data_IF_660484482891
#
_entry.id   IF_660484482891
#
_cell.length_a   1.000
_cell.length_b   1.000
_cell.length_c   1.000
_cell.angle_alpha   90.00
_cell.angle_beta   90.00
_cell.angle_gamma   90.00
#
_symmetry.space_group_name_H-M   'P 1'
#
loop_
_entity.id
_entity.type
_entity.pdbx_description
1 polymer ?
#
# COMPACT_ATOMS: atom_id res chain seq x y z
N UNK A 1 -12.49 11.29 0.66
CA UNK A 1 -12.70 9.94 -0.33
C UNK A 1 -11.77 9.65 0.23
N UNK A 2 -12.24 8.04 0.23
CA UNK A 2 -11.50 6.72 -0.05
C UNK A 2 -11.01 5.81 -1.06
N UNK A 3 -10.23 5.18 -1.53
CA UNK A 3 -10.15 4.35 -2.38
C UNK A 3 -8.71 3.46 -2.22
N UNK A 4 -8.76 2.45 -3.04
CA UNK A 4 -7.82 1.39 -2.80
C UNK A 4 -6.71 1.84 -4.13
N UNK A 5 -5.65 1.81 -4.30
CA UNK A 5 -4.71 2.02 -5.26
C UNK A 5 -4.51 0.86 -6.03
N UNK A 6 -3.68 -0.38 -5.35
CA UNK A 6 -4.13 -1.50 -5.91
C UNK A 6 -4.74 -2.13 -5.64
N UNK A 7 -5.82 -2.82 -6.51
CA UNK A 7 -6.41 -4.24 -6.07
C UNK A 7 -6.21 -5.46 -6.42
N UNK A 8 -6.37 -6.54 -5.01
CA UNK A 8 -5.62 -7.51 -5.12
C UNK A 8 -6.27 -8.43 -6.05
N UNK A 9 -7.74 -8.19 -5.73
CA UNK A 9 -8.40 -9.15 -6.86
C UNK A 9 -8.28 -9.51 -7.49
N UNK A 10 -8.17 -8.55 -8.13
CA UNK A 10 -8.16 -8.01 -9.80
C UNK A 10 -7.10 -8.12 -10.33
N UNK A 11 -5.89 -6.97 -9.74
CA UNK A 11 -4.96 -6.97 -10.14
C UNK A 11 -4.71 -5.10 -10.67
N UNK A 12 -5.81 -4.72 -10.81
CA UNK A 12 -5.83 -3.26 -11.12
C UNK A 12 -5.15 -2.29 -10.37
N UNK A 13 -4.33 -1.36 -10.92
CA UNK A 13 -3.62 -0.41 -10.68
C UNK A 13 -4.73 0.67 -10.82
N UNK A 14 -5.06 1.40 -9.90
CA UNK A 14 -5.66 2.58 -10.26
C UNK A 14 -5.68 3.37 -10.21
N UNK A 15 -5.64 5.06 -11.03
CA UNK A 15 -5.17 6.23 -11.17
C UNK A 15 -4.96 7.18 -10.37
N UNK A 16 -4.04 6.97 -9.62
CA UNK A 16 -3.66 7.66 -8.49
C UNK A 16 -3.77 9.02 -8.14
N UNK A 17 -2.91 9.69 -9.55
CA UNK A 17 -2.38 10.89 -10.15
C UNK A 17 -3.86 11.75 -10.12
N UNK A 18 -4.77 10.79 -11.35
CA UNK A 18 -6.06 11.96 -11.64
C UNK A 18 -6.66 12.02 -10.50
N UNK A 19 -6.99 10.99 -9.78
CA UNK A 19 -8.17 10.59 -8.60
C UNK A 19 -7.67 11.71 -7.69
N UNK A 20 -6.45 11.83 -7.23
CA UNK A 20 -5.57 12.71 -6.13
C UNK A 20 -6.61 14.22 -6.50
N UNK A 21 -5.84 14.38 -8.11
CA UNK A 21 -6.29 15.72 -8.37
C UNK A 21 -8.01 16.26 -8.01
N UNK A 22 -8.61 15.02 -8.87
CA UNK A 22 -10.29 15.28 -8.31
C UNK A 22 -10.08 15.66 -6.83
N UNK A 23 -9.81 14.61 -6.19
CA UNK A 23 -10.38 14.51 -4.69
C UNK A 23 -9.97 16.48 -3.79
N UNK A 24 -8.58 16.61 -4.77
CA UNK A 24 -8.23 18.15 -4.38
C UNK A 24 -9.00 19.03 -4.65
N UNK A 25 -9.30 19.17 -6.14
CA UNK A 25 -10.45 20.17 -6.68
C UNK A 25 -11.28 20.42 -6.02
N UNK A 26 -11.96 19.54 -5.62
CA UNK A 26 -13.50 19.36 -4.42
C UNK A 26 -13.13 19.54 -3.02
N UNK A 27 -12.04 19.83 -2.50
CA UNK A 27 -11.21 20.14 -1.37
C UNK A 27 -11.66 19.08 -0.21
N UNK A 28 -11.73 18.36 -0.54
CA UNK A 28 -11.54 16.61 0.17
C UNK A 28 -10.39 16.15 0.46
N UNK A 29 -10.59 15.44 1.62
CA UNK A 29 -10.14 14.39 2.27
C UNK A 29 -9.49 13.18 1.40
N UNK A 30 -8.05 12.75 1.35
CA UNK A 30 -7.81 11.36 0.59
C UNK A 30 -7.61 10.44 1.47
N UNK A 31 -8.02 9.09 1.38
CA UNK A 31 -7.63 8.54 2.03
C UNK A 31 -7.59 7.03 0.99
N UNK A 32 -5.92 6.32 1.30
CA UNK A 32 -5.37 6.08 0.25
C UNK A 32 -5.15 4.39 0.74
N UNK A 33 -5.96 3.29 0.42
CA UNK A 33 -4.99 2.42 0.53
C UNK A 33 -4.37 1.87 -0.61
N UNK A 34 -2.81 1.87 -0.09
CA UNK A 34 -1.40 1.26 -0.43
C UNK A 34 -1.22 0.06 -0.05
N UNK A 35 -2.39 -1.07 0.43
CA UNK A 35 -1.67 -2.27 1.41
C UNK A 35 -0.73 -3.18 0.81
N UNK A 36 -1.49 -2.71 -0.92
CA UNK A 36 -0.84 -4.44 -1.97
C UNK A 36 0.53 -3.67 -2.55
N UNK A 37 0.44 -2.09 -2.94
CA UNK A 37 1.41 -0.97 -3.64
C UNK A 37 2.43 -0.35 -3.01
N UNK A 38 2.21 -0.65 -1.69
CA UNK A 38 3.36 1.10 -0.93
C UNK A 38 4.68 0.03 -0.84
N UNK A 39 6.00 0.71 -1.48
CA UNK A 39 7.21 0.48 -1.42
C UNK A 39 7.98 -0.49 -2.55
N UNK A 40 6.64 -0.99 -3.30
CA UNK A 40 6.95 -1.07 -4.80
C UNK A 40 6.29 -0.61 -5.85
N UNK A 41 5.29 0.46 -5.97
CA UNK A 41 5.01 1.21 -6.80
C UNK A 41 5.47 2.63 -6.56
N UNK A 42 6.35 3.21 -7.25
CA UNK A 42 6.33 4.87 -6.61
C UNK A 42 5.05 5.38 -6.43
N UNK A 43 5.05 6.02 -5.61
CA UNK A 43 4.01 6.78 -5.16
C UNK A 43 4.10 8.39 -3.62
N UNK A 44 4.37 9.14 -4.39
CA UNK A 44 4.56 10.55 -3.18
C UNK A 44 3.30 10.75 -2.19
N UNK A 45 3.75 11.10 -1.08
CA UNK A 45 2.37 10.85 -0.60
C UNK A 45 2.41 13.03 -0.26
N UNK A 46 3.69 13.24 -0.48
CA UNK A 46 3.29 14.73 0.02
C UNK A 46 2.53 15.54 -1.65
N UNK A 47 3.39 14.87 -3.08
CA UNK A 47 2.88 15.10 -4.56
C UNK A 47 1.44 14.96 -4.41
N UNK A 48 1.18 14.01 -3.90
CA UNK A 48 -0.08 13.54 -4.41
C UNK A 48 -1.13 14.34 -3.80
N UNK A 49 -0.57 15.02 -2.70
CA UNK A 49 -1.73 15.33 -1.41
C UNK A 49 -2.20 14.37 -0.58
N UNK A 50 -2.19 12.86 -0.78
CA UNK A 50 -2.71 12.11 0.40
C UNK A 50 -2.63 12.81 1.60
N UNK A 51 -3.64 12.82 2.43
CA UNK A 51 -4.37 13.16 3.80
C UNK A 51 -3.98 11.59 4.70
N UNK A 52 -4.31 11.06 4.69
CA UNK A 52 -4.03 9.16 5.24
C UNK A 52 -3.96 8.07 4.12
N UNK A 53 -2.57 7.63 4.16
CA UNK A 53 -2.03 6.92 3.44
C UNK A 53 -1.66 5.08 4.63
N UNK A 54 -2.28 3.96 4.02
CA UNK A 54 -2.59 2.76 4.74
C UNK A 54 -2.19 1.65 4.03
N UNK A 55 -0.55 0.90 5.04
CA UNK A 55 -0.07 0.29 3.59
C UNK A 55 0.49 -1.02 5.52
N UNK A 56 1.18 -2.13 5.10
CA UNK A 56 1.23 -3.07 5.95
C UNK A 56 3.03 -3.57 5.63
N UNK A 57 3.12 -4.20 6.54
CA UNK A 57 4.58 -4.65 7.16
C UNK A 57 4.65 -5.76 5.85
N UNK A 58 4.05 -6.54 5.36
CA UNK A 58 4.44 -7.60 4.72
C UNK A 58 4.17 -8.09 3.30
N UNK A 59 3.96 -6.61 2.72
CA UNK A 59 3.20 -6.78 1.62
C UNK A 59 4.53 -6.39 0.63
N UNK A 60 4.50 -5.36 -0.51
CA UNK A 60 5.80 -4.94 -1.08
C UNK A 60 7.31 -4.31 -0.32
N UNK A 61 6.51 -4.01 0.89
CA UNK A 61 8.19 -4.03 1.85
C UNK A 61 8.71 -4.72 2.45
N UNK A 62 8.07 -6.15 1.82
CA UNK A 62 8.93 -7.63 2.31
C UNK A 62 9.10 -7.76 3.64
N UNK A 63 8.63 -7.30 4.78
CA UNK A 63 8.44 -7.76 5.81
C UNK A 63 7.65 -8.79 6.43
N UNK A 64 7.26 -9.25 7.83
CA UNK A 64 6.50 -10.27 8.30
C UNK A 64 5.55 -9.69 8.66
N UNK A 65 4.39 -10.52 8.37
CA UNK A 65 2.87 -10.03 8.56
C UNK A 65 2.79 -9.46 10.01
N UNK A 66 1.99 -8.82 10.97
CA UNK A 66 1.35 -8.52 12.38
C UNK A 66 1.20 -7.21 12.60
N UNK A 67 1.53 -6.51 11.64
CA UNK A 67 1.05 -5.09 12.06
C UNK A 67 0.13 -4.37 10.44
N UNK A 68 -0.54 -3.38 10.22
CA UNK A 68 -0.36 -2.30 9.52
C UNK A 68 -0.12 -1.05 9.82
N UNK A 69 0.26 -0.12 9.22
CA UNK A 69 0.28 1.40 9.48
C UNK A 69 -0.08 2.55 8.50
N UNK A 70 -0.47 3.65 9.21
CA UNK A 70 -0.55 4.42 8.76
C UNK A 70 0.40 6.12 8.45
N UNK A 71 0.49 6.55 6.95
CA UNK A 71 1.44 7.44 7.09
C UNK A 71 0.38 9.22 6.66
N UNK A 72 0.02 9.87 7.87
CA UNK A 72 -0.74 10.48 8.19
C UNK A 72 -0.03 11.96 7.85
N UNK A 73 -0.92 12.89 7.07
CA UNK A 73 -0.61 14.78 7.26
C UNK A 73 -0.91 14.86 8.85
N UNK A 74 0.01 15.40 9.31
CA UNK A 74 -0.03 16.05 10.62
C UNK A 74 -1.17 16.76 10.81
N UNK A 75 -1.60 17.94 10.51
CA UNK A 75 -2.61 18.87 10.57
C UNK A 75 -4.07 17.71 10.12
N UNK A 76 -4.23 16.79 9.37
CA UNK A 76 -5.49 15.97 9.82
C UNK A 76 -5.43 14.97 10.34
N UNK A 77 -4.03 14.42 10.85
CA UNK A 77 -4.45 13.73 12.15
C UNK A 77 -5.30 14.32 13.55
N UNK A 78 -4.22 15.90 13.86
CA UNK A 78 -4.42 16.70 15.12
C UNK A 78 -6.34 16.98 14.91
N UNK A 79 -6.90 16.93 13.59
CA UNK A 79 -8.30 17.21 13.39
C UNK A 79 -8.78 16.11 13.94
N UNK A 80 -8.21 14.63 13.88
CA UNK A 80 -8.88 13.56 14.30
C UNK A 80 -9.22 13.44 15.89
N UNK A 81 -8.76 13.57 16.33
CA UNK A 81 -8.86 14.26 18.28
C UNK A 81 -10.67 13.88 19.08
N UNK A 82 -10.79 12.81 19.42
CA UNK A 82 -11.90 12.50 19.72
C UNK A 82 -12.70 12.43 18.91
N UNK A 83 -12.84 11.72 17.45
CA UNK A 83 -13.69 11.79 16.35
C UNK A 83 -13.88 10.33 15.95
N UNK A 84 -13.16 9.27 16.74
CA UNK A 84 -12.86 7.70 16.35
C UNK A 84 -14.31 7.39 17.34
N UNK A 85 -14.77 7.12 16.83
CA UNK A 85 -15.92 5.70 17.66
C UNK A 85 -15.20 4.67 18.26
N UNK A 86 -14.34 4.35 17.69
CA UNK A 86 -13.46 2.97 17.73
C UNK A 86 -12.38 3.05 19.08
N UNK A 87 -12.35 2.58 20.19
CA UNK A 87 -11.21 2.66 20.78
C UNK A 87 -10.09 2.00 20.18
N UNK A 88 -10.10 0.89 19.38
CA UNK A 88 -8.78 -0.09 19.06
C UNK A 88 -8.39 0.73 17.75
N UNK A 89 -9.18 1.39 16.60
CA UNK A 89 -8.74 2.38 15.05
C UNK A 89 -8.90 3.24 15.68
N UNK A 90 -8.63 4.36 16.81
CA UNK A 90 -8.06 5.68 16.95
C UNK A 90 -6.79 5.70 16.81
N UNK A 91 -6.51 6.18 15.58
CA UNK A 91 -5.13 6.68 15.23
C UNK A 91 -4.25 8.00 16.25
N UNK A 92 -5.35 8.95 15.98
CA UNK A 92 -5.09 10.40 17.31
C UNK A 92 -4.79 9.46 18.25
N UNK A 93 -5.02 8.90 18.94
CA UNK A 93 -4.92 8.50 20.47
C UNK A 93 -3.66 7.92 20.75
N UNK A 94 -3.54 6.72 19.51
CA UNK A 94 -2.60 5.54 19.27
C UNK A 94 -0.97 6.87 19.46
N UNK A 95 -1.26 7.55 18.55
CA UNK A 95 -0.11 8.85 17.98
C UNK A 95 0.27 9.35 19.46
N UNK A 96 -0.71 10.14 19.71
CA UNK A 96 -0.61 10.53 21.26
C UNK A 96 0.11 10.40 22.58
N UNK A 97 -0.02 8.60 22.25
CA UNK A 97 0.20 7.53 23.35
C UNK A 97 1.80 7.41 23.04
N UNK A 98 2.20 7.44 21.50
CA UNK A 98 3.93 7.39 21.04
C UNK A 98 4.28 8.32 21.47
N UNK A 99 3.54 9.57 21.33
CA UNK A 99 4.52 10.74 21.47
C UNK A 99 4.85 11.39 22.83
N UNK A 100 4.09 10.56 23.50
CA UNK A 100 4.08 11.23 25.09
C UNK A 100 4.86 9.82 25.86
N UNK A 101 4.85 8.88 25.20
CA UNK A 101 5.50 7.36 25.76
C UNK A 101 6.81 7.36 25.08
N UNK A 102 7.19 8.22 24.22
CA UNK A 102 8.20 7.87 23.65
C UNK A 102 8.62 6.77 22.66
N UNK A 103 7.56 6.59 21.84
CA UNK A 103 7.29 5.24 21.10
C UNK A 103 6.61 4.34 21.09
N UNK A 104 6.43 4.09 23.24
CA UNK A 104 5.32 3.43 23.82
C UNK A 104 4.52 3.45 22.52
N UNK A 105 3.65 2.26 22.30
CA UNK A 105 2.33 1.78 21.51
C UNK A 105 1.75 1.57 22.88
N UNK A 106 0.11 2.16 21.88
CA UNK A 106 -0.86 1.85 23.33
C UNK A 106 -1.26 0.86 23.89
N UNK A 107 -0.88 -0.19 22.82
CA UNK A 107 -1.40 -1.67 23.12
C UNK A 107 0.14 -2.09 23.14
N UNK A 108 -0.24 -3.88 23.09
CA UNK A 108 0.94 -5.11 23.20
C UNK A 108 1.04 -4.14 22.12
N UNK A 109 3.27 -3.96 21.64
CA UNK A 109 3.01 -4.19 20.47
C UNK A 109 3.62 -5.35 19.93
N UNK A 110 3.71 -5.70 18.49
CA UNK A 110 4.43 -6.78 17.95
C UNK A 110 5.86 -6.94 17.38
N UNK A 111 6.49 -6.92 18.75
CA UNK A 111 8.06 -6.27 18.22
C UNK A 111 9.00 -7.21 17.80
N UNK A 112 9.04 -8.25 17.31
CA UNK A 112 9.78 -9.03 16.46
C UNK A 112 9.47 -8.54 15.25
N UNK A 113 8.07 -8.24 14.97
CA UNK A 113 7.65 -7.98 13.70
C UNK A 113 8.24 -7.00 13.13
N UNK A 114 8.44 -5.91 13.89
CA UNK A 114 8.53 -4.27 14.25
C UNK A 114 10.09 -4.31 14.02
N UNK A 115 10.72 -5.40 14.42
CA UNK A 115 12.47 -5.66 14.10
C UNK A 115 12.80 -6.33 12.80
N UNK A 116 11.92 -6.93 12.43
CA UNK A 116 12.04 -7.98 10.90
C UNK A 116 11.29 -6.64 9.80
N UNK A 117 10.44 -5.94 10.07
CA UNK A 117 10.17 -4.49 9.35
C UNK A 117 11.47 -3.99 9.12
N UNK A 118 12.03 -3.31 10.53
CA UNK A 118 13.47 -2.54 9.97
C UNK A 118 14.28 -3.12 9.57
N UNK A 119 14.54 -4.38 9.32
CA UNK A 119 15.39 -4.95 8.85
C UNK A 119 15.16 -4.96 6.99
N UNK A 120 13.92 -4.93 6.93
CA UNK A 120 13.08 -5.48 5.74
C UNK A 120 13.02 -3.87 4.26
N UNK A 121 12.96 -2.83 5.15
CA UNK A 121 13.70 -1.11 5.06
C UNK A 121 15.02 -1.03 4.75
N UNK A 122 16.08 -1.93 5.29
CA UNK A 122 17.18 -1.92 4.94
C UNK A 122 17.13 -2.45 3.82
N UNK A 123 16.82 -3.67 3.33
CA UNK A 123 16.78 -4.67 2.61
C UNK A 123 16.40 -3.66 0.91
N UNK A 124 15.24 -2.59 1.27
CA UNK A 124 14.64 -2.06 0.24
C UNK A 124 15.87 -1.01 0.41
N UNK A 125 16.48 -0.35 0.86
CA UNK A 125 17.46 0.12 0.58
C UNK A 125 18.79 0.03 0.10
N UNK A 126 18.98 -1.34 0.04
CA UNK A 126 20.05 -1.65 0.01
C UNK A 126 19.70 -2.12 -1.79
N UNK A 127 18.62 -2.70 -2.04
CA UNK A 127 18.08 -3.02 -3.14
C UNK A 127 18.44 -1.51 -4.00
N UNK A 128 18.39 -0.61 -3.80
CA UNK A 128 18.25 1.10 -4.41
C UNK A 128 17.01 1.49 -4.27
N UNK A 129 16.21 0.83 -3.33
CA UNK A 129 14.88 1.67 -2.81
C UNK A 129 13.86 1.60 -3.53
N UNK A 130 12.77 2.26 -3.43
CA UNK A 130 11.26 2.28 -4.28
C UNK A 130 11.39 1.74 -5.82
N UNK A 131 12.24 2.64 -6.55
CA UNK A 131 12.53 2.59 -7.76
C UNK A 131 13.25 1.14 -8.20
N UNK A 132 13.98 0.88 -7.60
CA UNK A 132 14.86 -0.86 -8.33
C UNK A 132 14.16 -1.64 -8.03
N UNK A 133 13.24 -1.73 -6.93
CA UNK A 133 12.03 -2.63 -6.58
C UNK A 133 11.17 -2.43 -7.56
N UNK A 134 10.45 -1.61 -7.72
CA UNK A 134 9.48 -1.39 -8.90
C UNK A 134 9.61 -1.84 -10.52
N UNK A 135 10.92 -1.69 -10.88
CA UNK A 135 11.98 -2.23 -11.83
C UNK A 135 11.83 -3.68 -11.74
N UNK A 136 12.42 -4.29 -10.91
CA UNK A 136 12.18 -5.77 -10.48
C UNK A 136 11.28 -6.07 -10.94
N UNK A 137 10.01 -5.91 -9.85
CA UNK A 137 8.43 -6.17 -10.20
C UNK A 137 8.12 -5.80 -11.92
N UNK A 138 8.24 -4.59 -12.15
CA UNK A 138 8.04 -5.15 -13.82
C UNK A 138 8.64 -6.08 -14.55
N UNK A 139 9.86 -6.03 -14.29
CA UNK A 139 10.18 -7.41 -15.46
C UNK A 139 10.21 -8.58 -15.12
N UNK A 140 9.41 -8.61 -13.30
CA UNK A 140 8.88 -10.13 -13.28
C UNK A 140 7.41 -10.15 -13.92
N UNK A 141 7.14 -9.23 -13.69
CA UNK A 141 5.62 -9.05 -14.46
C UNK A 141 5.42 -9.11 -16.06
N UNK A 142 6.57 -8.59 -17.04
CA UNK A 142 6.42 -9.15 -18.21
C UNK A 142 7.29 -10.42 -18.46
N UNK A 143 7.81 -11.05 -17.52
CA UNK A 143 8.37 -12.43 -17.99
C UNK A 143 7.42 -13.34 -17.85
N UNK A 144 6.31 -13.41 -16.49
CA UNK A 144 5.45 -14.25 -16.24
C UNK A 144 4.04 -13.78 -17.19
N UNK A 145 3.65 -12.84 -17.86
CA UNK A 145 2.57 -12.53 -18.87
C UNK A 145 2.78 -13.27 -20.03
N UNK A 146 4.28 -13.01 -20.62
CA UNK A 146 4.58 -13.44 -21.69
C UNK A 146 4.88 -15.04 -21.85
N UNK A 147 4.95 -15.97 -20.21
CA UNK A 147 5.16 -17.31 -20.11
C UNK A 147 3.78 -17.70 -20.23
N UNK A 148 2.96 -17.10 -19.33
CA UNK A 148 1.56 -17.58 -19.19
C UNK A 148 0.69 -17.42 -20.36
N UNK A 149 0.74 -16.39 -21.39
CA UNK A 149 0.48 -16.10 -22.25
C UNK A 149 1.24 -17.67 -23.68
N UNK A 150 2.25 -18.04 -23.61
CA UNK A 150 2.90 -19.06 -24.63
C UNK A 150 2.11 -20.39 -23.93
N UNK A 151 1.67 -20.60 -22.68
CA UNK A 151 0.64 -21.57 -22.44
C UNK A 151 -0.35 -21.64 -22.73
N UNK A 152 -1.49 -20.44 -23.48
CA UNK A 152 -2.43 -20.29 -23.62
C UNK A 152 -3.51 -19.92 -22.46
N UNK A 153 -2.72 -19.21 -21.59
CA UNK A 153 -3.68 -18.43 -20.60
C UNK A 153 -3.58 -16.84 -20.93
N UNK A 154 -4.79 -16.48 -21.01
CA UNK A 154 -5.14 -14.85 -21.03
C UNK A 154 -5.08 -13.93 -19.30
N UNK A 155 -4.42 -12.47 -19.83
CA UNK A 155 -4.83 -11.81 -18.39
C UNK A 155 -6.12 -11.31 -18.59
N UNK A 156 -6.44 -11.52 -17.38
CA UNK A 156 -7.71 -10.82 -17.22
C UNK A 156 -7.98 -9.15 -17.30
N UNK A 157 -7.05 -8.31 -17.14
CA UNK A 157 -7.06 -6.99 -17.07
C UNK A 157 -6.07 -6.49 -18.99
N UNK A 158 -6.23 -5.47 -19.64
CA UNK A 158 -5.87 -4.90 -20.24
C UNK A 158 -4.26 -4.44 -19.60
N UNK A 159 -3.20 -4.31 -20.64
CA UNK A 159 -2.05 -3.85 -19.90
C UNK A 159 -1.71 -2.50 -19.64
N UNK A 160 -2.86 -1.66 -19.68
CA UNK A 160 -2.93 -0.22 -19.39
C UNK A 160 -3.09 -0.07 -18.21
N UNK A 161 -3.79 -0.82 -17.54
CA UNK A 161 -4.40 -0.84 -16.08
C UNK A 161 -4.16 -2.23 -15.45
N UNK A 162 -3.24 -2.97 -15.72
CA UNK A 162 -2.18 -4.21 -14.31
C UNK A 162 -1.54 -3.65 -14.21
N UNK A 163 -1.62 -3.81 -12.67
CA UNK A 163 -0.39 -3.82 -11.49
C UNK A 163 0.48 -4.69 -11.90
N UNK A 164 1.88 -4.14 -11.78
CA UNK A 164 2.89 -5.03 -11.92
C UNK A 164 3.46 -5.97 -10.74
N UNK A 165 2.47 -5.55 -9.58
CA UNK A 165 2.49 -6.45 -8.08
C UNK A 165 1.62 -7.27 -7.78
N UNK A 166 0.27 -7.34 -8.70
CA UNK A 166 -0.44 -8.20 -8.38
C UNK A 166 -1.23 -8.50 -10.03
N UNK A 167 -1.61 -9.94 -10.42
CA UNK A 167 -2.50 -10.39 -11.35
C UNK A 167 -3.03 -11.35 -11.65
N UNK A 168 -4.23 -11.23 -12.60
CA UNK A 168 -5.33 -12.32 -12.76
C UNK A 168 -5.11 -13.13 -13.89
N UNK A 169 -5.17 -14.18 -14.09
CA UNK A 169 -5.76 -14.85 -15.31
C UNK A 169 -6.79 -15.63 -15.38
N UNK A 170 -7.25 -15.44 -16.89
CA UNK A 170 -8.49 -16.28 -16.78
C UNK A 170 -8.35 -17.98 -16.73
N UNK A 171 -8.88 -18.53 -16.11
CA UNK A 171 -9.16 -20.51 -16.40
C UNK A 171 -9.82 -20.41 -17.89
N UNK A 172 -10.12 -21.57 -18.48
CA UNK A 172 -11.22 -22.14 -19.05
C UNK A 172 -12.07 -22.84 -18.21
N UNK A 173 -13.10 -22.40 -17.84
CA UNK A 173 -14.32 -22.34 -16.74
C UNK A 173 -14.55 -23.78 -17.83
N UNK A 174 -14.54 -24.48 -18.07
CA UNK A 174 -15.08 -25.38 -18.79
C UNK A 174 -14.40 -26.53 -18.58
N UNK A 175 -13.22 -26.51 -17.46
CA UNK A 175 -12.47 -27.86 -16.60
C UNK A 175 -12.85 -28.01 -15.23
N UNK A 176 -13.46 -27.40 -14.53
CA UNK A 176 -14.06 -27.61 -13.16
C UNK A 176 -15.28 -28.25 -13.44
#
# INVERSE_FOLDING_TARGET
VAFVHCETTTGILNPIKELSHIVKMHGKKLIVDAMSSFGGVPLDVQELGIDFLISSANKCIQGVPGFGFIIARRSELMACKGVSRSLSLDIYDQWETMEKGHGKWRFTSPTHVVRAFKEAMEELKAEGGVAARYARYCKNHEVLVKGMESLGFKALLPAAVQSPVCLLYTSDAADE
#
